data_IF_167441106179
#
_entry.id   IF_167441106179
#
_cell.length_a   1.000
_cell.length_b   1.000
_cell.length_c   1.000
_cell.angle_alpha   90.00
_cell.angle_beta   90.00
_cell.angle_gamma   90.00
#
_symmetry.space_group_name_H-M   'P 1'
#
loop_
_entity.id
_entity.type
_entity.pdbx_description
1 polymer ?
#
# COMPACT_ATOMS: atom_id res chain seq x y z
N UNK A 1 -9.19 25.03 -6.95
CA UNK A 1 -9.76 23.63 -7.45
C UNK A 1 -10.81 23.38 -5.95
N UNK A 2 -11.73 23.36 -6.20
CA UNK A 2 -12.70 22.87 -5.11
C UNK A 2 -12.75 20.91 -5.26
N UNK A 3 -11.82 20.51 -4.54
CA UNK A 3 -11.64 19.37 -4.53
C UNK A 3 -13.16 18.72 -3.80
N UNK A 4 -13.71 17.56 -4.76
CA UNK A 4 -15.43 16.76 -3.92
C UNK A 4 -15.12 16.41 -3.00
N UNK A 5 -15.85 16.40 -1.63
CA UNK A 5 -15.57 15.80 -0.06
C UNK A 5 -15.99 14.49 -0.28
N UNK A 6 -16.75 13.60 -1.55
CA UNK A 6 -17.62 12.25 -1.40
C UNK A 6 -18.00 11.99 -2.57
N UNK A 7 -17.62 10.77 -2.60
CA UNK A 7 -18.71 10.12 -3.79
C UNK A 7 -19.03 8.45 -3.84
N UNK A 8 -20.31 8.56 -4.65
CA UNK A 8 -21.31 7.49 -4.76
C UNK A 8 -20.63 6.36 -4.97
N UNK A 9 -21.11 5.08 -4.11
CA UNK A 9 -20.92 3.90 -5.21
C UNK A 9 -21.29 3.75 -6.07
N UNK A 10 -22.34 4.08 -6.81
CA UNK A 10 -23.15 3.63 -8.34
C UNK A 10 -22.14 4.61 -8.83
N UNK A 11 -21.43 5.90 -8.81
CA UNK A 11 -20.75 6.47 -9.62
C UNK A 11 -19.70 5.93 -10.13
N UNK A 12 -19.09 5.45 -8.60
CA UNK A 12 -17.70 4.40 -8.22
C UNK A 12 -17.62 3.21 -9.34
N UNK A 13 -19.04 2.94 -9.60
CA UNK A 13 -18.74 1.18 -10.84
C UNK A 13 -18.46 1.64 -11.53
N UNK A 14 -19.20 2.75 -12.69
CA UNK A 14 -19.21 3.51 -13.78
C UNK A 14 -17.38 4.00 -14.11
N UNK A 15 -17.09 4.62 -13.51
CA UNK A 15 -15.43 4.91 -13.55
C UNK A 15 -14.34 3.57 -14.25
N UNK A 16 -13.61 3.87 -15.07
CA UNK A 16 -12.64 2.99 -15.85
C UNK A 16 -11.46 2.71 -14.64
N UNK A 17 -11.21 1.01 -14.76
CA UNK A 17 -10.45 0.64 -13.74
C UNK A 17 -8.83 0.84 -14.55
N UNK A 18 -8.06 1.77 -12.78
CA UNK A 18 -6.77 1.84 -13.14
C UNK A 18 -5.98 0.36 -12.65
N UNK A 19 -5.09 0.40 -14.16
CA UNK A 19 -4.37 -0.73 -14.08
C UNK A 19 -2.46 -0.64 -13.36
N UNK A 20 -2.17 -0.67 -12.68
CA UNK A 20 -0.77 -0.81 -12.33
C UNK A 20 0.70 -0.74 -13.54
N UNK A 21 0.87 -0.13 -14.12
CA UNK A 21 1.62 0.14 -15.55
C UNK A 21 3.11 0.25 -14.92
N UNK A 22 3.83 -0.30 -13.95
CA UNK A 22 5.03 -0.38 -13.79
C UNK A 22 5.36 -1.97 -13.68
N UNK A 23 6.85 -2.40 -13.41
CA UNK A 23 7.24 -3.75 -12.45
C UNK A 23 6.73 -3.96 -11.71
N UNK A 24 6.54 -5.59 -11.53
CA UNK A 24 5.55 -6.04 -10.17
C UNK A 24 7.02 -7.21 -9.80
N UNK A 25 7.41 -6.58 -8.84
CA UNK A 25 8.87 -8.10 -8.19
C UNK A 25 7.99 -8.40 -6.79
N UNK A 26 8.13 -9.97 -7.26
CA UNK A 26 7.51 -10.55 -5.59
C UNK A 26 8.92 -11.26 -5.27
N UNK A 27 9.01 -11.16 -3.91
CA UNK A 27 10.30 -11.27 -2.84
C UNK A 27 9.96 -12.72 -2.36
N UNK A 28 11.17 -13.67 -2.22
CA UNK A 28 10.72 -15.24 -1.48
C UNK A 28 11.86 -14.95 -0.99
N UNK A 29 13.16 -14.73 -0.64
CA UNK A 29 13.70 -14.93 -0.30
C UNK A 29 14.86 -13.35 0.41
N UNK A 30 15.71 -13.78 1.65
CA UNK A 30 16.55 -12.96 2.09
C UNK A 30 16.96 -11.86 1.16
N UNK A 31 17.88 -13.07 0.33
CA UNK A 31 18.90 -12.26 -0.62
C UNK A 31 18.25 -11.09 -1.71
N UNK A 32 17.22 -11.57 -2.20
CA UNK A 32 16.07 -10.71 -2.68
C UNK A 32 15.39 -9.57 -1.96
N UNK A 33 15.12 -9.85 -0.69
CA UNK A 33 14.89 -8.80 -0.04
C UNK A 33 16.14 -7.52 0.38
N UNK A 34 17.11 -7.88 0.51
CA UNK A 34 17.97 -7.31 0.49
C UNK A 34 18.69 -6.17 -0.26
N UNK A 35 18.54 -6.69 -2.12
CA UNK A 35 18.36 -6.61 -3.28
C UNK A 35 17.25 -5.46 -3.54
N UNK A 36 15.76 -5.44 -3.30
CA UNK A 36 14.49 -5.18 -3.24
C UNK A 36 15.26 -3.90 -2.06
N UNK A 37 15.03 -3.95 -1.22
CA UNK A 37 15.24 -2.72 -0.11
C UNK A 37 16.51 -1.44 -0.60
N UNK A 38 17.44 -1.94 -1.07
CA UNK A 38 19.01 -1.24 -1.78
C UNK A 38 18.32 -0.39 -3.00
N UNK A 39 17.52 -0.76 -3.69
CA UNK A 39 16.95 -0.35 -4.63
C UNK A 39 16.02 0.96 -4.14
N UNK A 40 14.78 0.62 -2.92
CA UNK A 40 13.99 1.41 -2.31
C UNK A 40 14.86 2.10 -1.53
N UNK A 41 15.58 2.42 -0.81
CA UNK A 41 16.61 3.18 -0.10
C UNK A 41 16.93 4.28 -0.91
N UNK A 42 16.94 4.54 -2.55
CA UNK A 42 17.40 5.49 -3.10
C UNK A 42 16.16 6.27 -3.36
N UNK A 43 14.73 5.87 -3.13
CA UNK A 43 13.55 6.63 -3.24
C UNK A 43 13.32 7.89 -2.40
N UNK A 44 13.17 8.74 -2.86
CA UNK A 44 12.50 9.35 -1.41
C UNK A 44 11.01 9.34 -0.54
N UNK A 45 9.76 8.45 -1.67
CA UNK A 45 9.33 8.34 -0.88
C UNK A 45 8.01 6.87 -1.52
N UNK A 46 7.74 6.29 -0.65
CA UNK A 46 7.42 5.02 -0.83
C UNK A 46 5.96 4.92 -0.70
N UNK A 47 4.91 3.79 -1.40
CA UNK A 47 3.56 3.54 -0.62
C UNK A 47 3.85 2.56 0.01
N UNK A 48 3.17 2.36 0.86
CA UNK A 48 3.04 0.81 1.88
C UNK A 48 1.87 0.34 2.00
N UNK A 49 1.47 -0.93 1.54
CA UNK A 49 -0.05 -1.65 1.86
C UNK A 49 0.44 -2.97 2.86
N UNK A 50 -0.22 -3.59 3.53
CA UNK A 50 -0.22 -4.54 3.80
C UNK A 50 -1.08 -6.13 3.31
N UNK A 51 -0.95 -6.96 3.58
CA UNK A 51 -1.94 -8.16 3.10
C UNK A 51 -2.04 -9.34 4.38
N UNK A 52 -3.09 -9.92 4.75
CA UNK A 52 -3.57 -11.15 5.81
C UNK A 52 -4.52 -11.83 5.22
N UNK A 53 -4.20 -12.88 5.08
CA UNK A 53 -4.67 -14.18 4.62
C UNK A 53 -6.37 -13.87 5.60
N UNK A 54 -7.17 -13.79 5.02
CA UNK A 54 -8.65 -13.88 5.57
C UNK A 54 -8.92 -14.97 6.64
N UNK A 55 -9.43 -15.10 7.66
CA UNK A 55 -10.10 -15.58 8.46
C UNK A 55 -11.75 -15.79 8.58
N UNK A 56 -11.94 -16.77 8.38
CA UNK A 56 -13.72 -17.35 8.39
C UNK A 56 -14.02 -18.31 9.78
N UNK A 57 -13.04 -18.30 10.73
CA UNK A 57 -13.07 -19.20 12.06
C UNK A 57 -12.80 -18.28 13.54
N UNK A 58 -14.02 -17.85 14.03
CA UNK A 58 -13.64 -17.57 15.14
C UNK A 58 -12.64 -18.06 15.98
N UNK A 59 -12.18 -16.90 16.59
CA UNK A 59 -10.32 -17.01 17.46
C UNK A 59 -8.60 -17.10 16.56
N UNK A 60 -9.68 -17.40 15.11
CA UNK A 60 -8.35 -17.39 14.10
C UNK A 60 -7.75 -16.58 13.81
N UNK A 61 -6.46 -15.82 13.52
CA UNK A 61 -5.80 -15.13 13.26
C UNK A 61 -4.74 -15.17 12.48
N UNK A 62 -4.27 -14.86 11.18
CA UNK A 62 -2.81 -14.96 10.61
C UNK A 62 -2.43 -13.78 10.84
N UNK A 63 -0.64 -14.17 10.48
CA UNK A 63 -0.21 -12.99 10.61
C UNK A 63 -0.03 -12.42 9.00
N UNK A 64 0.42 -10.86 8.86
CA UNK A 64 0.90 -10.76 7.43
C UNK A 64 1.93 -11.25 6.72
N UNK A 65 0.87 -11.77 5.63
CA UNK A 65 1.40 -12.25 4.38
C UNK A 65 2.44 -11.36 3.58
N UNK A 66 1.79 -10.78 3.22
CA UNK A 66 2.27 -9.82 2.18
C UNK A 66 2.48 -8.10 2.63
N UNK A 67 3.89 -7.63 2.11
CA UNK A 67 4.07 -6.30 2.46
C UNK A 67 4.15 -5.66 1.31
N UNK A 68 3.46 -4.86 0.33
CA UNK A 68 3.57 -4.32 -0.74
C UNK A 68 4.69 -2.75 -0.52
N UNK A 69 5.84 -2.91 -1.21
CA UNK A 69 6.35 -1.76 -1.15
C UNK A 69 6.48 -0.86 -2.52
N UNK A 70 5.84 0.57 -2.88
CA UNK A 70 6.25 1.10 -4.15
C UNK A 70 6.58 2.29 -4.67
N UNK A 71 7.65 2.30 -5.45
CA UNK A 71 8.31 3.65 -6.01
C UNK A 71 7.20 3.74 -6.81
N UNK A 72 7.38 4.93 -7.81
CA UNK A 72 6.44 4.93 -8.93
C UNK A 72 6.65 4.30 -9.88
N UNK A 73 7.69 3.82 -10.11
CA UNK A 73 8.23 3.00 -11.22
C UNK A 73 8.15 1.14 -10.98
N UNK A 74 8.09 0.74 -10.14
CA UNK A 74 8.03 -0.78 -9.53
C UNK A 74 7.64 -0.94 -7.96
N UNK A 75 7.02 -1.80 -7.97
CA UNK A 75 6.39 -2.54 -6.37
C UNK A 75 6.63 -3.58 -6.44
N UNK A 76 7.51 -4.12 -5.00
CA UNK A 76 7.78 -5.04 -4.56
C UNK A 76 6.82 -5.66 -3.56
N UNK A 77 6.14 -6.78 -3.53
CA UNK A 77 5.87 -7.83 -2.94
C UNK A 77 6.37 -8.86 -2.26
N UNK A 78 6.57 -8.47 -1.21
CA UNK A 78 7.51 -8.93 -0.14
C UNK A 78 6.72 -9.98 0.67
N UNK A 79 7.04 -11.26 0.27
CA UNK A 79 6.16 -13.06 0.65
C UNK A 79 6.48 -12.95 2.76
N UNK A 80 6.32 -12.11 3.56
CA UNK A 80 6.54 -12.58 4.51
C UNK A 80 6.02 -13.69 5.38
N UNK A 81 5.13 -14.60 4.56
CA UNK A 81 4.92 -15.64 5.15
C UNK A 81 6.23 -16.83 4.55
N UNK A 82 7.14 -16.43 3.93
CA UNK A 82 8.25 -17.23 3.45
C UNK A 82 9.35 -16.86 4.07
N UNK A 83 9.73 -15.16 4.13
CA UNK A 83 10.64 -14.64 4.88
C UNK A 83 10.74 -14.13 5.82
N UNK A 84 9.64 -13.65 6.64
CA UNK A 84 9.33 -13.15 7.76
C UNK A 84 9.55 -11.51 7.28
N UNK A 85 9.81 -10.68 8.39
CA UNK A 85 10.41 -8.95 8.21
C UNK A 85 11.70 -9.44 8.97
N UNK A 86 12.23 -9.62 8.03
CA UNK A 86 13.94 -9.32 8.04
C UNK A 86 14.31 -8.16 8.21
N UNK A 87 15.26 -8.16 8.62
CA UNK A 87 15.96 -6.75 9.55
C UNK A 87 16.56 -5.87 8.24
N UNK A 88 16.55 -6.22 6.67
CA UNK A 88 16.46 -4.96 5.96
C UNK A 88 15.20 -4.14 5.57
N UNK A 89 13.95 -5.09 6.04
CA UNK A 89 12.65 -4.07 6.01
C UNK A 89 12.58 -3.54 7.01
N UNK A 90 12.90 -3.99 8.15
CA UNK A 90 12.77 -3.19 9.73
C UNK A 90 13.26 -1.72 9.18
N UNK A 91 15.01 -1.70 9.41
CA UNK A 91 15.81 -0.93 8.85
C UNK A 91 15.06 0.43 7.92
N UNK A 92 14.58 -0.02 6.93
CA UNK A 92 14.04 0.40 5.78
C UNK A 92 12.31 1.67 6.34
N UNK A 93 11.67 0.59 7.25
CA UNK A 93 10.74 1.31 7.77
C UNK A 93 10.95 2.02 9.19
N UNK A 94 12.58 1.98 9.67
CA UNK A 94 12.88 2.73 10.62
C UNK A 94 13.48 3.94 9.71
N UNK A 95 13.72 4.03 8.73
CA UNK A 95 14.73 4.80 8.20
C UNK A 95 13.81 6.44 8.28
N UNK A 96 14.55 7.44 8.77
CA UNK A 96 13.56 8.93 8.74
C UNK A 96 14.05 9.89 7.76
N UNK A 97 14.73 8.70 6.86
CA UNK A 97 15.33 9.75 5.55
C UNK A 97 14.11 9.67 4.31
N UNK A 98 13.17 8.41 4.52
CA UNK A 98 12.47 8.07 3.22
C UNK A 98 10.72 8.28 3.94
N UNK A 99 9.98 9.28 3.00
CA UNK A 99 8.72 9.12 3.45
C UNK A 99 8.01 7.71 2.79
N UNK A 100 7.21 7.14 3.84
CA UNK A 100 6.35 6.30 3.64
C UNK A 100 4.82 6.65 3.79
N UNK A 101 4.02 6.52 2.83
CA UNK A 101 2.88 6.87 2.56
C UNK A 101 2.42 5.56 2.96
N UNK A 102 0.63 5.63 3.62
CA UNK A 102 -0.08 4.48 3.85
C UNK A 102 -1.42 5.04 4.28
N UNK A 103 -2.84 3.71 3.87
CA UNK A 103 -3.90 4.39 4.39
C UNK A 103 -4.30 3.06 5.65
N UNK A 104 -4.76 3.72 6.94
CA UNK A 104 -4.65 3.43 8.06
C UNK A 104 -3.60 2.48 9.06
N UNK A 105 -2.44 2.93 8.49
CA UNK A 105 -1.46 2.55 8.92
C UNK A 105 -0.73 1.97 10.19
N UNK A 106 -1.70 2.70 11.45
CA UNK A 106 -1.45 2.07 12.89
C UNK A 106 -2.20 0.76 12.48
N UNK A 107 -3.33 0.27 11.88
CA UNK A 107 -3.59 -1.11 11.80
C UNK A 107 -2.46 -2.21 11.11
N UNK A 108 -1.55 -1.49 9.77
CA UNK A 108 -0.91 -2.85 9.63
C UNK A 108 0.30 -2.87 10.14
N UNK A 109 0.69 -1.76 11.11
CA UNK A 109 1.66 -1.53 11.85
C UNK A 109 1.93 -2.15 13.09
N UNK A 110 0.53 -2.52 13.39
CA UNK A 110 0.29 -2.80 14.60
C UNK A 110 0.33 -4.66 13.91
N UNK A 111 -0.50 -4.95 12.84
CA UNK A 111 -0.11 -6.78 12.60
C UNK A 111 1.39 -6.76 12.20
N UNK A 112 2.08 -6.13 11.56
CA UNK A 112 3.60 -6.26 11.12
C UNK A 112 4.35 -6.30 12.87
N UNK A 113 4.22 -5.66 13.73
CA UNK A 113 4.78 -5.65 15.07
C UNK A 113 4.61 -7.25 15.65
N UNK A 114 3.82 -7.90 14.84
CA UNK A 114 3.24 -9.59 15.70
C UNK A 114 4.64 -10.26 14.67
N UNK A 115 5.06 -9.98 13.73
CA UNK A 115 6.59 -10.34 13.00
C UNK A 115 7.69 -10.14 13.65
N UNK A 116 7.78 -8.59 13.77
CA UNK A 116 8.97 -8.21 14.54
C UNK A 116 8.87 -6.89 15.20
N UNK A 117 9.71 -6.36 16.21
CA UNK A 117 9.99 -5.10 16.55
C UNK A 117 10.22 -4.26 15.56
N UNK A 118 9.99 -3.02 15.50
CA UNK A 118 10.31 -1.91 15.18
C UNK A 118 10.01 -0.45 15.10
N UNK A 119 10.29 0.45 15.59
CA UNK A 119 9.69 1.92 15.28
C UNK A 119 9.72 2.66 13.87
N UNK A 120 8.47 2.78 13.47
CA UNK A 120 8.61 2.99 12.05
C UNK A 120 8.63 4.70 12.23
N UNK A 121 9.60 5.37 11.03
CA UNK A 121 9.72 6.64 10.64
C UNK A 121 9.21 7.09 9.33
N UNK A 122 8.89 8.73 9.85
CA UNK A 122 8.29 9.46 8.26
C UNK A 122 7.32 8.24 7.48
N UNK A 123 6.36 8.74 7.97
CA UNK A 123 5.14 7.89 7.75
C UNK A 123 4.26 8.75 7.66
N UNK A 124 3.39 8.92 6.70
CA UNK A 124 2.61 9.98 6.78
C UNK A 124 1.15 9.04 6.09
N UNK A 125 -0.03 9.12 7.37
CA UNK A 125 -1.19 8.91 7.19
C UNK A 125 -2.28 9.37 5.81
N UNK A 126 -2.94 8.28 5.02
CA UNK A 126 -3.03 9.07 4.01
C UNK A 126 -4.36 9.77 3.76
N UNK A 127 -5.23 9.20 5.09
CA UNK A 127 -6.72 9.43 5.59
C UNK A 127 -6.40 10.98 5.84
N UNK A 128 -5.21 11.52 6.86
CA UNK A 128 -5.48 12.68 7.60
C UNK A 128 -4.75 13.52 6.46
N UNK A 129 -4.05 13.41 5.75
CA UNK A 129 -3.55 13.76 5.16
C UNK A 129 -4.06 14.86 3.87
N UNK A 130 -4.91 13.53 2.90
CA UNK A 130 -6.25 14.17 1.78
C UNK A 130 -7.44 15.08 2.73
N UNK A 131 -7.80 15.03 3.80
CA UNK A 131 -8.91 15.73 4.94
C UNK A 131 -8.48 16.94 4.90
N UNK A 132 -7.28 17.42 4.76
CA UNK A 132 -6.24 18.48 5.17
C UNK A 132 -6.94 19.71 3.57
N UNK A 133 -7.72 18.80 2.84
CA UNK A 133 -8.03 19.04 1.25
C UNK A 133 -9.45 19.08 1.02
N UNK A 134 -10.27 18.40 2.14
CA UNK A 134 -11.76 18.26 2.19
C UNK A 134 -12.43 17.19 1.53
N UNK A 135 -11.66 16.04 1.71
CA UNK A 135 -11.88 14.59 1.19
C UNK A 135 -12.04 14.41 2.55
N UNK A 136 -13.70 13.92 2.65
CA UNK A 136 -14.01 13.10 4.04
C UNK A 136 -14.52 11.67 3.76
N UNK A 137 -14.23 10.70 2.77
CA UNK A 137 -14.10 9.72 2.03
C UNK A 137 -12.91 9.15 2.79
N UNK A 138 -12.88 8.08 3.48
CA UNK A 138 -11.34 7.14 3.98
C UNK A 138 -11.33 5.80 3.37
N UNK A 139 -11.75 5.35 2.39
CA UNK A 139 -11.32 4.37 1.51
C UNK A 139 -10.35 4.45 0.18
N UNK A 140 -9.27 3.96 -0.14
CA UNK A 140 -8.28 4.36 -0.93
C UNK A 140 -9.14 4.44 -2.41
N UNK A 141 -9.92 3.05 -2.57
CA UNK A 141 -10.62 3.49 -4.25
C UNK A 141 -11.57 4.90 -4.08
N UNK A 142 -11.77 5.36 -2.65
CA UNK A 142 -13.15 6.44 -3.49
C UNK A 142 -12.03 7.82 -3.31
N UNK A 143 -11.30 7.70 -2.37
CA UNK A 143 -10.15 9.07 -2.51
C UNK A 143 -9.35 9.08 -3.71
N UNK A 144 -8.81 8.06 -4.27
CA UNK A 144 -8.66 7.84 -5.89
C UNK A 144 -9.17 7.94 -6.59
N UNK A 145 -10.50 7.56 -6.68
CA UNK A 145 -11.62 8.22 -7.20
C UNK A 145 -12.11 9.55 -7.40
N UNK A 146 -12.13 10.14 -6.36
CA UNK A 146 -12.28 11.60 -6.43
C UNK A 146 -11.45 12.50 -7.00
N UNK A 147 -10.06 12.13 -6.81
CA UNK A 147 -9.01 12.58 -7.81
C UNK A 147 -8.64 12.07 -9.20
N UNK A 148 -8.55 11.18 -9.66
CA UNK A 148 -8.36 10.87 -10.52
C UNK A 148 -9.28 10.06 -11.54
N UNK A 149 -11.03 10.24 -11.41
CA UNK A 149 -12.07 9.68 -11.53
C UNK A 149 -11.73 7.96 -12.67
N UNK A 150 -11.08 7.20 -11.92
CA UNK A 150 -10.61 5.92 -12.16
C UNK A 150 -11.24 5.19 -10.72
N UNK A 151 -10.84 4.20 -10.59
CA UNK A 151 -11.72 3.00 -9.58
C UNK A 151 -10.39 1.73 -9.75
N UNK A 152 -9.81 1.96 -8.50
CA UNK A 152 -9.25 0.83 -7.94
C UNK A 152 -10.21 -0.50 -7.87
N UNK A 153 -9.94 -1.88 -8.31
CA UNK A 153 -10.75 -2.95 -7.83
C UNK A 153 -10.25 -3.51 -6.67
N UNK A 154 -11.67 -4.41 -5.95
CA UNK A 154 -11.56 -4.82 -4.73
C UNK A 154 -11.51 -6.18 -5.16
N UNK A 155 -11.36 -6.95 -6.21
CA UNK A 155 -11.64 -8.16 -6.26
C UNK A 155 -10.89 -9.37 -5.81
N UNK A 156 -9.50 -8.79 -5.58
CA UNK A 156 -8.71 -9.83 -4.58
C UNK A 156 -8.84 -9.81 -2.99
N UNK A 157 -9.70 -8.54 -2.56
CA UNK A 157 -9.50 -8.06 -0.73
C UNK A 157 -9.24 -9.22 0.04
N UNK A 158 -10.17 -10.39 -0.37
CA UNK A 158 -10.49 -11.67 0.42
C UNK A 158 -9.53 -12.77 -0.12
N UNK A 159 -8.91 -13.12 -0.72
CA UNK A 159 -7.96 -13.89 -1.61
C UNK A 159 -7.43 -14.92 -0.49
N UNK A 160 -6.87 -15.51 -0.87
CA UNK A 160 -5.83 -16.33 0.03
C UNK A 160 -4.25 -15.82 -0.37
N UNK A 161 -3.76 -14.80 0.45
CA UNK A 161 -2.41 -14.47 0.61
C UNK A 161 -0.88 -15.35 0.66
N UNK A 162 -1.58 -16.54 1.23
CA UNK A 162 -0.74 -17.58 1.89
C UNK A 162 -0.24 -18.40 0.88
N UNK A 163 -0.95 -18.39 -0.46
CA UNK A 163 -0.50 -19.13 -1.53
C UNK A 163 0.30 -19.46 -2.06
N UNK A 164 0.79 -20.43 -2.54
CA UNK A 164 2.19 -20.76 -3.05
C UNK A 164 2.58 -20.22 -3.92
N UNK A 165 1.89 -19.49 -4.90
CA UNK A 165 2.04 -18.77 -6.14
C UNK A 165 0.66 -17.68 -5.66
N UNK A 166 1.03 -16.38 -6.11
CA UNK A 166 0.34 -15.49 -6.18
C UNK A 166 -0.28 -15.39 -7.38
N UNK A 167 -1.48 -14.86 -7.78
CA UNK A 167 -2.32 -15.35 -9.47
C UNK A 167 -1.67 -13.88 -9.98
N UNK A 168 -1.90 -13.87 -10.89
CA UNK A 168 -1.49 -12.17 -11.57
C UNK A 168 -2.63 -11.13 -11.30
N UNK A 169 -3.57 -11.98 -11.05
CA UNK A 169 -5.25 -10.63 -10.42
C UNK A 169 -4.16 -10.42 -8.98
N UNK A 170 -3.80 -10.85 -8.59
CA UNK A 170 -3.41 -11.08 -6.60
C UNK A 170 -1.84 -9.50 -7.04
N UNK A 171 -1.18 -9.87 -7.90
CA UNK A 171 0.20 -8.90 -8.25
C UNK A 171 -0.65 -7.97 -8.40
N UNK A 172 -1.44 -7.89 -9.45
CA UNK A 172 -1.78 -6.60 -10.29
C UNK A 172 -2.58 -5.62 -8.79
N UNK A 173 -3.39 -6.11 -8.32
CA UNK A 173 -4.59 -5.99 -6.88
C UNK A 173 -3.02 -4.72 -6.11
N UNK A 174 -2.37 -5.91 -5.18
CA UNK A 174 -1.34 -5.37 -4.60
C UNK A 174 -0.71 -4.37 -4.74
N UNK A 175 0.01 -4.44 -5.75
CA UNK A 175 0.72 -2.93 -6.54
C UNK A 175 -0.14 -1.94 -6.82
N UNK A 176 -1.32 -2.04 -7.45
CA UNK A 176 -1.95 -0.97 -7.86
C UNK A 176 -2.23 0.03 -6.40
N UNK A 177 -2.75 -0.69 -5.35
CA UNK A 177 -2.83 -0.04 -4.14
C UNK A 177 -1.59 0.47 -3.56
N UNK A 178 -0.52 -0.01 -3.37
CA UNK A 178 0.24 0.65 -2.84
C UNK A 178 1.23 1.96 -3.87
N UNK A 179 1.16 1.81 -5.11
CA UNK A 179 1.43 2.46 -6.04
C UNK A 179 0.36 4.02 -6.05
N UNK A 180 -1.43 3.66 -5.66
CA UNK A 180 -1.94 4.68 -5.42
C UNK A 180 -1.75 5.46 -4.35
N UNK A 181 -1.07 5.02 -3.67
CA UNK A 181 -0.39 6.10 -2.38
C UNK A 181 0.10 6.92 -2.46
N UNK A 182 0.89 6.42 -3.24
CA UNK A 182 2.17 7.65 -4.13
C UNK A 182 1.75 8.50 -4.83
N UNK A 183 0.31 8.59 -5.62
CA UNK A 183 -0.13 9.08 -6.97
C UNK A 183 -0.93 10.22 -6.16
N UNK A 184 -1.86 9.76 -4.75
CA UNK A 184 -2.66 10.77 -4.15
C UNK A 184 -1.68 11.59 -3.65
N UNK A 185 -0.81 11.18 -3.09
CA UNK A 185 -0.03 12.14 -2.23
C UNK A 185 1.07 12.96 -3.23
N UNK A 186 0.97 13.02 -4.60
CA UNK A 186 2.26 13.66 -5.23
C UNK A 186 0.90 14.97 -6.13
N UNK A 187 0.57 15.06 -6.66
CA UNK A 187 -0.44 16.13 -6.73
C UNK A 187 -0.65 17.53 -5.97
N UNK A 188 -1.51 16.85 -4.63
CA UNK A 188 -1.42 17.83 -3.61
C UNK A 188 0.00 18.22 -3.02
N UNK A 189 1.29 17.31 -3.41
CA UNK A 189 2.21 18.07 -2.90
C UNK A 189 3.11 19.19 -3.89
N UNK A 190 2.55 19.30 -5.09
CA UNK A 190 3.35 19.96 -6.39
C UNK A 190 2.08 21.35 -6.17
N UNK A 191 0.85 21.38 -5.74
CA UNK A 191 -0.02 22.22 -5.43
C UNK A 191 -0.26 23.13 -4.19
N UNK A 192 1.31 23.93 -4.03
CA UNK A 192 0.40 24.65 -2.64
C UNK A 192 -0.43 25.15 -2.80
N UNK A 193 -1.24 25.31 -1.58
CA UNK A 193 -2.84 25.96 -1.60
C UNK A 193 -2.71 27.49 -1.72
N UNK A 194 -2.43 28.23 -2.63
CA UNK A 194 -2.46 29.40 -2.38
C UNK A 194 -3.98 30.09 -1.83
#
# INVERSE_FOLDING_TARGET
>A
MIVRRTIDKDELKELPKVVFPGRIHVIQSESETEKAVAYLLSQPILGIDSETRPSFTKGQSHKVALLQISSEECCFLFRLNMTGLTQPLVDLLENPGIIKVGLSLKDDFMMLHKRAPFNQQSCIELQDYVRQFGIQDKSLQKIYAILFKEKISKSQRLSNWEADVLSDGQKQYAATDALSLIHISEPTRRTPIS
#
